data_IF_621499457714
#
_entry.id   IF_621499457714
#
_cell.length_a   1.000
_cell.length_b   1.000
_cell.length_c   1.000
_cell.angle_alpha   90.00
_cell.angle_beta   90.00
_cell.angle_gamma   90.00
#
_symmetry.space_group_name_H-M   'P 1'
#
loop_
_entity.id
_entity.type
_entity.pdbx_description
1 polymer ?
#
# COMPACT_ATOMS: atom_id res chain seq x y z
N UNK A 1 -15.20 32.32 23.77
CA UNK A 1 -13.74 31.62 22.59
C UNK A 1 -13.27 30.53 23.46
N UNK A 2 -13.05 30.63 25.32
CA UNK A 2 -12.55 29.58 25.72
C UNK A 2 -13.33 28.17 25.60
N UNK A 3 -14.85 27.89 25.47
CA UNK A 3 -15.43 26.91 24.78
C UNK A 3 -15.29 26.51 23.39
N UNK A 4 -14.39 26.96 22.31
CA UNK A 4 -14.40 26.33 21.28
C UNK A 4 -12.85 25.95 21.43
N UNK A 5 -11.60 26.26 21.92
CA UNK A 5 -10.66 25.72 21.89
C UNK A 5 -10.71 24.92 22.74
N UNK A 6 -11.74 24.88 23.99
CA UNK A 6 -11.97 23.23 24.66
C UNK A 6 -12.14 22.26 23.69
N UNK A 7 -13.31 22.42 22.71
CA UNK A 7 -13.51 21.62 21.79
C UNK A 7 -12.87 21.39 20.99
N UNK A 8 -11.99 22.20 20.28
CA UNK A 8 -10.81 21.69 19.72
C UNK A 8 -9.97 20.71 20.13
N UNK A 9 -9.41 20.87 21.48
CA UNK A 9 -8.40 20.11 22.83
C UNK A 9 -9.46 18.77 22.62
N UNK A 10 -11.10 18.37 22.86
CA UNK A 10 -11.43 17.32 23.31
C UNK A 10 -11.23 16.67 21.73
N UNK A 11 -11.39 17.46 20.49
CA UNK A 11 -11.11 16.86 19.10
C UNK A 11 -10.08 15.98 19.10
N UNK A 12 -9.44 16.73 19.11
CA UNK A 12 -7.70 16.45 19.32
C UNK A 12 -7.32 15.09 19.75
N UNK A 13 -7.53 14.98 20.85
CA UNK A 13 -7.65 13.74 22.04
C UNK A 13 -8.44 12.60 21.75
N UNK A 14 -9.31 12.71 21.14
CA UNK A 14 -10.50 11.84 20.52
C UNK A 14 -9.47 11.52 18.93
N UNK A 15 -9.47 11.80 18.67
CA UNK A 15 -8.38 11.50 17.51
C UNK A 15 -7.14 11.01 17.90
N UNK A 16 -6.49 11.21 18.38
CA UNK A 16 -4.70 10.73 18.69
C UNK A 16 -5.30 9.46 20.13
N UNK A 17 -6.66 9.20 20.41
CA UNK A 17 -6.93 7.58 21.10
C UNK A 17 -7.39 6.71 20.21
N UNK A 18 -7.79 7.25 18.90
CA UNK A 18 -8.61 6.69 17.75
C UNK A 18 -7.02 6.30 16.93
N UNK A 19 -6.44 7.20 16.37
CA UNK A 19 -4.97 6.76 16.07
C UNK A 19 -4.00 5.34 16.50
N UNK A 20 -3.86 5.88 18.05
CA UNK A 20 -3.12 4.67 18.76
C UNK A 20 -3.56 3.30 18.63
N UNK A 21 -4.87 3.37 19.10
CA UNK A 21 -6.17 2.15 19.10
C UNK A 21 -5.67 1.70 17.55
N UNK A 22 -5.67 2.60 16.40
CA UNK A 22 -5.49 1.57 15.18
C UNK A 22 -4.47 0.96 14.96
N UNK A 23 -3.11 1.42 15.49
CA UNK A 23 -1.82 1.16 15.36
C UNK A 23 -1.51 -0.24 16.24
N UNK A 24 -2.27 -0.20 17.44
CA UNK A 24 -2.21 -1.57 18.32
C UNK A 24 -2.83 -2.60 17.93
N UNK A 25 -3.97 -2.16 16.98
CA UNK A 25 -5.07 -3.25 16.27
C UNK A 25 -4.18 -4.19 15.00
N UNK A 26 -2.77 -3.22 14.49
CA UNK A 26 -1.76 -3.69 13.51
C UNK A 26 -0.92 -4.25 14.14
N UNK A 27 -0.61 -3.96 15.29
CA UNK A 27 0.83 -4.75 16.04
C UNK A 27 0.00 -6.07 16.81
N UNK A 28 -1.21 -6.17 16.94
CA UNK A 28 -1.71 -7.45 17.45
C UNK A 28 -1.75 -8.40 16.30
N UNK A 29 -2.08 -7.72 14.82
CA UNK A 29 -2.68 -8.50 13.69
C UNK A 29 -0.83 -9.36 13.50
N UNK A 30 -0.33 -8.36 13.94
CA UNK A 30 1.21 -8.61 13.47
C UNK A 30 2.11 -10.58 14.33
N UNK A 31 1.57 -9.89 15.47
CA UNK A 31 2.35 -10.84 16.72
C UNK A 31 1.44 -12.32 16.46
N UNK A 32 0.38 -12.47 15.32
CA UNK A 32 -0.05 -13.48 15.06
C UNK A 32 0.71 -14.45 13.95
N UNK A 33 1.80 -14.00 13.82
CA UNK A 33 2.97 -14.72 13.56
C UNK A 33 2.54 -15.12 11.80
N UNK A 34 3.29 -13.86 10.63
CA UNK A 34 3.64 -14.49 9.17
C UNK A 34 4.70 -13.70 8.88
N UNK A 35 6.01 -13.67 8.82
CA UNK A 35 7.31 -13.23 8.47
C UNK A 35 7.21 -13.24 7.10
N UNK A 36 7.52 -12.32 6.14
CA UNK A 36 9.09 -12.60 5.84
C UNK A 36 9.95 -11.27 5.81
N UNK A 37 11.15 -11.62 5.95
CA UNK A 37 12.57 -11.31 6.16
C UNK A 37 12.50 -9.53 5.63
N UNK A 38 13.46 -8.69 5.73
CA UNK A 38 14.29 -7.23 5.24
C UNK A 38 12.97 -6.13 5.26
N UNK A 39 13.39 -5.37 6.46
CA UNK A 39 13.79 -4.25 6.43
C UNK A 39 12.80 -3.12 5.44
N UNK A 40 11.62 -3.00 5.90
CA UNK A 40 10.36 -2.04 5.81
C UNK A 40 9.41 -1.37 6.81
N UNK A 41 10.46 -0.82 7.61
CA UNK A 41 9.55 -0.09 8.66
C UNK A 41 9.65 1.43 8.30
N UNK A 42 8.21 1.63 7.10
CA UNK A 42 7.80 2.77 6.65
C UNK A 42 6.70 2.65 5.80
N UNK A 43 5.83 1.21 5.77
CA UNK A 43 4.87 0.69 5.22
C UNK A 43 3.11 1.50 5.70
N UNK A 44 3.07 2.53 6.10
CA UNK A 44 2.16 2.64 6.69
C UNK A 44 1.50 4.25 5.76
N UNK A 45 2.45 5.19 5.01
CA UNK A 45 1.86 6.29 4.58
C UNK A 45 2.12 5.87 3.04
N UNK A 46 1.05 5.65 2.64
CA UNK A 46 0.52 5.21 0.65
C UNK A 46 1.37 4.70 0.00
N UNK A 47 2.01 3.56 0.57
CA UNK A 47 2.74 3.01 -0.62
C UNK A 47 2.88 2.66 -2.15
N UNK A 48 3.35 3.97 -2.67
CA UNK A 48 3.34 3.87 -3.94
C UNK A 48 4.78 3.06 -4.51
N UNK A 49 4.35 2.05 -4.86
CA UNK A 49 4.80 0.67 -5.77
C UNK A 49 5.66 1.12 -6.68
N UNK A 50 7.08 0.80 -6.79
CA UNK A 50 7.91 0.86 -7.86
C UNK A 50 8.09 -0.42 -8.31
N UNK A 51 8.58 -0.42 -9.64
CA UNK A 51 8.90 -1.24 -11.03
C UNK A 51 9.04 -2.67 -10.64
N UNK A 52 9.47 -2.89 -9.57
CA UNK A 52 10.40 -4.01 -8.96
C UNK A 52 9.35 -5.01 -7.93
N UNK A 53 9.05 -3.68 -7.23
CA UNK A 53 7.48 -4.49 -5.75
C UNK A 53 6.89 -4.98 -6.92
N UNK A 54 6.55 -3.85 -7.98
CA UNK A 54 5.32 -4.71 -8.80
C UNK A 54 5.68 -5.61 -9.33
N UNK A 55 6.74 -6.41 -9.98
CA UNK A 55 7.01 -7.16 -10.25
C UNK A 55 6.78 -8.36 -9.74
N UNK A 56 7.63 -8.58 -8.58
CA UNK A 56 7.60 -8.96 -6.95
C UNK A 56 5.90 -9.65 -6.40
N UNK A 57 5.06 -8.70 -6.78
CA UNK A 57 4.04 -9.13 -6.30
C UNK A 57 2.80 -9.37 -7.26
N UNK A 58 3.33 -8.84 -8.63
CA UNK A 58 2.33 -9.63 -9.35
C UNK A 58 3.06 -11.07 -10.15
N UNK A 59 4.48 -11.56 -9.96
CA UNK A 59 5.21 -12.77 -9.51
C UNK A 59 5.44 -12.88 -11.34
N UNK A 60 5.56 -11.31 -12.34
CA UNK A 60 5.45 -11.78 -13.54
C UNK A 60 6.92 -11.72 -13.76
N UNK A 61 7.77 -11.38 -15.23
CA UNK A 61 9.32 -11.02 -15.53
C UNK A 61 8.94 -9.33 -15.67
N UNK A 62 10.42 -8.84 -16.19
CA UNK A 62 10.40 -7.36 -16.01
C UNK A 62 9.49 -7.40 -17.63
N UNK A 63 9.89 -7.88 -18.64
CA UNK A 63 9.39 -7.99 -19.66
C UNK A 63 8.00 -7.80 -20.17
N UNK A 64 7.37 -8.68 -19.11
CA UNK A 64 5.75 -9.23 -19.27
C UNK A 64 5.54 -7.96 -18.19
N UNK A 65 5.73 -7.31 -18.08
CA UNK A 65 5.87 -5.72 -16.93
C UNK A 65 5.92 -4.69 -18.08
N UNK A 66 6.87 -4.59 -19.07
CA UNK A 66 6.77 -3.44 -19.52
C UNK A 66 5.52 -3.76 -21.17
N UNK A 67 5.71 -5.26 -21.29
CA UNK A 67 4.43 -5.74 -22.62
C UNK A 67 3.34 -5.14 -22.12
N UNK A 68 2.68 -5.06 -20.81
CA UNK A 68 1.30 -4.94 -19.98
C UNK A 68 1.36 -3.40 -20.12
N UNK A 69 2.83 -3.02 -19.77
CA UNK A 69 2.49 -1.71 -19.89
C UNK A 69 2.39 -0.68 -21.14
N UNK A 70 3.06 -1.19 -22.38
CA UNK A 70 2.49 -0.83 -23.51
C UNK A 70 1.01 -1.19 -24.02
N UNK A 71 0.86 -2.46 -23.49
CA UNK A 71 -0.49 -2.97 -23.94
C UNK A 71 -1.56 -2.17 -23.59
N UNK A 72 -1.19 -1.51 -22.19
CA UNK A 72 -2.38 -0.88 -21.31
C UNK A 72 -3.07 -1.22 -20.35
N UNK A 73 -3.02 -2.76 -19.79
CA UNK A 73 -2.89 -3.40 -19.01
C UNK A 73 -2.26 -3.13 -17.68
N UNK A 74 -1.18 -2.78 -17.39
CA UNK A 74 -0.55 -1.84 -16.45
C UNK A 74 -0.52 -0.26 -16.65
N UNK A 75 -1.23 0.42 -15.97
CA UNK A 75 -1.31 1.99 -16.13
C UNK A 75 -0.28 2.92 -15.04
N UNK A 76 0.87 2.89 -15.21
CA UNK A 76 1.84 3.44 -14.09
C UNK A 76 1.48 4.97 -14.10
N UNK A 77 1.41 5.65 -13.00
CA UNK A 77 1.60 6.46 -12.26
C UNK A 77 3.38 7.22 -12.75
N UNK A 78 3.25 8.25 -13.65
CA UNK A 78 4.81 8.59 -13.75
C UNK A 78 4.80 10.04 -12.68
N UNK A 79 6.23 10.11 -12.28
CA UNK A 79 6.81 11.03 -12.25
C UNK A 79 8.38 10.88 -12.16
N UNK A 80 8.36 11.83 -13.34
CA UNK A 80 9.98 11.72 -14.16
C UNK A 80 9.94 10.76 -15.19
N UNK A 81 10.99 9.80 -14.34
CA UNK A 81 11.42 9.05 -15.41
C UNK A 81 10.90 7.57 -14.77
N UNK A 82 10.25 7.65 -13.50
CA UNK A 82 10.03 6.66 -13.09
C UNK A 82 8.34 6.21 -12.86
N UNK A 83 8.22 4.75 -12.92
CA UNK A 83 6.96 4.70 -12.37
C UNK A 83 6.67 4.53 -11.50
N UNK A 84 5.21 4.60 -10.78
CA UNK A 84 4.76 4.26 -9.47
C UNK A 84 3.29 3.61 -9.46
N UNK A 85 2.95 2.85 -8.66
CA UNK A 85 1.67 2.36 -8.57
C UNK A 85 1.05 2.50 -7.27
N UNK A 86 0.20 2.30 -7.12
CA UNK A 86 -0.96 2.23 -6.33
C UNK A 86 -1.52 0.47 -6.06
N UNK A 87 -1.38 -0.05 -5.07
CA UNK A 87 -1.88 -1.07 -5.02
C UNK A 87 -3.73 -1.59 -5.14
N UNK A 88 -4.22 -0.18 -5.28
CA UNK A 88 -5.61 -0.06 -5.55
C UNK A 88 -5.82 -0.30 -7.50
N UNK A 89 -5.04 0.28 -7.77
CA UNK A 89 -4.56 0.06 -9.48
C UNK A 89 -4.27 -1.32 -9.96
N UNK A 90 -3.87 -2.29 -9.07
CA UNK A 90 -3.32 -3.41 -9.49
C UNK A 90 -4.17 -4.49 -9.28
N UNK A 91 -4.99 -4.21 -8.26
CA UNK A 91 -6.27 -5.35 -7.73
C UNK A 91 -6.91 -6.33 -9.13
N UNK A 92 -7.30 -5.39 -10.24
CA UNK A 92 -7.63 -6.20 -10.87
C UNK A 92 -6.38 -7.57 -11.64
N UNK A 93 -5.64 -7.04 -11.73
CA UNK A 93 -4.12 -8.00 -12.67
C UNK A 93 -3.57 -9.04 -11.15
N UNK A 94 -4.08 -8.48 -10.30
CA UNK A 94 -3.71 -9.77 -8.93
C UNK A 94 -4.86 -10.89 -8.80
N UNK A 95 -6.03 -10.16 -9.25
CA UNK A 95 -7.78 -11.52 -9.64
C UNK A 95 -6.87 -12.35 -11.03
N UNK A 96 -6.70 -11.54 -11.95
CA UNK A 96 -6.11 -12.28 -12.89
C UNK A 96 -4.90 -13.27 -12.62
N UNK A 97 -3.95 -12.68 -12.02
CA UNK A 97 -2.86 -13.61 -11.47
C UNK A 97 -3.23 -14.91 -10.94
N UNK A 98 -4.27 -14.73 -10.19
CA UNK A 98 -4.74 -15.97 -8.68
C UNK A 98 -5.78 -16.65 -9.96
N UNK A 99 -6.46 -16.01 -10.95
CA UNK A 99 -7.32 -16.72 -12.06
C UNK A 99 -6.61 -17.87 -12.83
N UNK A 100 -5.34 -17.33 -12.73
CA UNK A 100 -4.37 -18.47 -13.69
C UNK A 100 -3.13 -19.08 -13.11
N UNK A 101 -3.23 -18.79 -11.40
CA UNK A 101 -2.51 -19.54 -10.62
C UNK A 101 -1.19 -19.13 -10.57
N UNK A 102 -0.85 -18.07 -11.13
CA UNK A 102 0.44 -17.11 -10.83
C UNK A 102 0.77 -16.43 -9.01
N UNK A 103 0.65 -16.72 -8.50
CA UNK A 103 -0.58 -15.55 -7.30
C UNK A 103 -1.28 -16.58 -6.70
#
# INVERSE_FOLDING_TARGET
MLSFIERICQQLEIITQLLEKSVQQYEASLSRGDLPDAETDLSHLSDLLDINQVIDLLKISEATYYRWVKQGELIPRRKGKRHYYCLSDLDRQMKEGRRRGRI
#
